data_IF_532370534928
#
_entry.id   IF_532370534928
#
_cell.length_a   1.000
_cell.length_b   1.000
_cell.length_c   1.000
_cell.angle_alpha   90.00
_cell.angle_beta   90.00
_cell.angle_gamma   90.00
#
_symmetry.space_group_name_H-M   'P 1'
#
loop_
_entity.id
_entity.type
_entity.pdbx_description
1 polymer ?
#
# COMPACT_ATOMS: atom_id res chain seq x y z
N UNK A 1 12.18 -31.87 -4.46
CA UNK A 1 11.13 -31.39 -4.00
C UNK A 1 11.41 -30.29 -5.52
N UNK A 2 10.52 -29.63 -5.80
CA UNK A 2 10.58 -28.65 -7.34
C UNK A 2 10.33 -27.85 -6.62
N UNK A 3 11.31 -26.68 -6.64
CA UNK A 3 11.86 -25.35 -6.36
C UNK A 3 10.24 -24.82 -6.64
N UNK A 4 9.17 -24.06 -6.21
CA UNK A 4 8.14 -23.57 -6.36
C UNK A 4 8.78 -21.85 -7.34
N UNK A 5 8.26 -21.93 -8.27
CA UNK A 5 9.06 -20.30 -9.34
C UNK A 5 7.78 -19.36 -8.87
N UNK A 6 7.78 -17.95 -8.08
CA UNK A 6 7.32 -16.91 -7.78
C UNK A 6 8.04 -16.17 -8.69
N UNK A 7 7.40 -14.82 -9.10
CA UNK A 7 7.92 -13.89 -9.93
C UNK A 7 6.68 -12.55 -9.22
N UNK A 8 7.20 -11.66 -8.56
CA UNK A 8 6.36 -10.51 -8.82
C UNK A 8 7.30 -9.71 -9.64
N UNK A 9 6.16 -9.27 -11.05
CA UNK A 9 6.22 -8.20 -11.36
C UNK A 9 5.90 -6.64 -11.10
N UNK A 10 6.54 -5.72 -10.46
CA UNK A 10 6.26 -4.83 -9.55
C UNK A 10 6.91 -3.49 -10.16
N UNK A 11 6.40 -2.24 -9.24
CA UNK A 11 7.54 -0.78 -9.59
C UNK A 11 7.70 -0.56 -8.92
N UNK A 12 9.42 -0.18 -8.48
CA UNK A 12 10.01 0.26 -7.02
C UNK A 12 9.07 1.53 -6.49
N UNK A 13 8.51 2.58 -6.85
CA UNK A 13 7.93 3.65 -6.47
C UNK A 13 6.08 3.14 -5.78
N UNK A 14 5.70 1.88 -6.16
CA UNK A 14 4.07 1.58 -6.14
C UNK A 14 4.03 0.90 -5.02
N UNK A 15 3.25 1.49 -3.76
CA UNK A 15 2.67 1.19 -3.20
C UNK A 15 1.79 -0.17 -2.70
N UNK A 16 1.18 -0.02 -3.85
CA UNK A 16 0.53 -1.96 -4.81
C UNK A 16 1.67 -2.65 -4.28
N UNK A 17 2.84 -2.91 -5.13
CA UNK A 17 3.81 -3.74 -5.17
C UNK A 17 4.67 -4.03 -4.10
N UNK A 18 4.79 -2.57 -3.18
CA UNK A 18 5.53 -2.98 -1.97
C UNK A 18 4.55 -4.15 -0.69
N UNK A 19 3.45 -3.57 -0.73
CA UNK A 19 2.33 -4.28 0.08
C UNK A 19 2.54 -6.28 -0.49
N UNK A 20 2.78 -6.08 -1.65
CA UNK A 20 2.42 -7.73 -1.77
C UNK A 20 3.77 -8.35 -1.59
N UNK A 21 4.95 -7.32 -1.24
CA UNK A 21 6.39 -8.05 -1.47
C UNK A 21 6.51 -7.86 0.07
N UNK A 22 5.59 -7.31 0.60
CA UNK A 22 6.48 -7.35 2.31
C UNK A 22 5.23 -8.63 2.60
N UNK A 23 4.11 -8.85 1.97
CA UNK A 23 3.63 -10.33 2.41
C UNK A 23 4.27 -11.83 1.99
N UNK A 24 4.86 -11.81 1.15
CA UNK A 24 5.98 -12.41 0.39
C UNK A 24 7.30 -12.91 1.52
N UNK A 25 7.46 -11.62 1.88
CA UNK A 25 8.59 -11.84 2.67
C UNK A 25 8.23 -12.11 4.06
N UNK A 26 6.96 -11.90 4.49
CA UNK A 26 6.76 -11.54 5.91
C UNK A 26 6.32 -13.32 6.05
N UNK A 27 5.91 -14.31 4.89
CA UNK A 27 5.88 -15.56 4.91
C UNK A 27 7.06 -16.49 4.61
N UNK A 28 7.86 -15.37 4.59
CA UNK A 28 9.27 -16.36 3.99
C UNK A 28 9.25 -17.27 2.70
N UNK A 29 8.47 -16.55 1.84
CA UNK A 29 8.46 -17.12 0.44
C UNK A 29 9.37 -16.45 -0.28
N UNK A 30 10.52 -17.34 -1.39
CA UNK A 30 11.33 -16.64 -2.04
C UNK A 30 10.86 -16.09 -3.62
N UNK A 31 11.23 -15.71 -3.90
CA UNK A 31 10.58 -14.75 -5.37
C UNK A 31 11.63 -14.15 -6.05
N UNK A 32 11.63 -14.07 -7.42
CA UNK A 32 12.47 -13.13 -8.36
C UNK A 32 11.34 -11.68 -8.47
N UNK A 33 12.04 -10.76 -8.14
CA UNK A 33 11.41 -9.18 -8.66
C UNK A 33 12.10 -8.62 -9.72
N UNK A 34 10.41 -8.23 -10.45
CA UNK A 34 11.43 -7.87 -11.93
C UNK A 34 10.25 -7.06 -12.02
N UNK A 35 11.50 -5.53 -12.24
CA UNK A 35 11.51 -4.32 -12.24
C UNK A 35 10.98 -4.34 -13.66
N UNK A 36 9.38 -3.07 -13.63
CA UNK A 36 8.54 -2.60 -14.87
C UNK A 36 8.37 -1.14 -14.66
N UNK A 37 8.77 -0.56 -15.78
CA UNK A 37 8.39 0.74 -16.24
C UNK A 37 7.06 1.02 -16.35
N UNK A 38 6.43 1.62 -15.58
CA UNK A 38 4.96 1.53 -16.01
C UNK A 38 4.67 2.36 -16.58
N UNK A 39 5.25 3.60 -17.35
CA UNK A 39 5.70 4.72 -18.25
C UNK A 39 5.38 3.99 -19.67
N UNK A 40 6.56 2.91 -20.16
CA UNK A 40 6.71 2.07 -21.01
C UNK A 40 6.38 0.76 -20.65
N UNK A 41 5.32 -0.14 -20.57
CA UNK A 41 4.97 -0.89 -20.38
C UNK A 41 5.49 -1.97 -21.35
N UNK A 42 6.16 -3.50 -20.75
CA UNK A 42 6.80 -4.20 -21.30
C UNK A 42 5.84 -5.09 -22.00
N UNK A 43 6.17 -5.80 -22.96
CA UNK A 43 5.28 -6.41 -23.75
C UNK A 43 4.55 -7.63 -22.64
N UNK A 44 5.38 -8.05 -22.08
CA UNK A 44 5.60 -9.17 -20.96
C UNK A 44 4.09 -8.80 -19.89
N UNK A 45 3.76 -7.55 -19.09
CA UNK A 45 2.56 -6.94 -18.31
C UNK A 45 1.75 -6.86 -19.18
N UNK A 46 1.77 -6.27 -20.53
CA UNK A 46 0.96 -6.38 -21.32
C UNK A 46 -0.18 -7.91 -21.75
N UNK A 47 0.75 -8.57 -21.88
CA UNK A 47 0.25 -10.01 -21.97
C UNK A 47 0.19 -10.81 -20.77
N UNK A 48 0.81 -10.43 -19.41
CA UNK A 48 0.25 -11.11 -18.21
C UNK A 48 -0.75 -10.60 -17.41
N UNK A 49 -1.53 -9.27 -17.86
CA UNK A 49 -2.40 -8.52 -17.06
C UNK A 49 -3.01 -7.56 -18.51
N UNK A 50 -3.76 -8.09 -19.25
CA UNK A 50 -4.25 -7.78 -20.52
C UNK A 50 -5.83 -6.60 -19.95
N UNK A 51 -6.47 -6.78 -19.05
CA UNK A 51 -7.43 -6.21 -18.45
C UNK A 51 -6.82 -5.25 -17.97
N UNK A 52 -6.19 -5.14 -17.38
CA UNK A 52 -5.69 -3.59 -16.29
C UNK A 52 -4.27 -3.17 -16.77
N UNK A 53 -2.93 -3.66 -17.14
CA UNK A 53 -2.06 -3.77 -17.94
C UNK A 53 -1.54 -3.04 -16.59
N UNK A 54 -1.22 -3.44 -15.29
CA UNK A 54 -0.77 -2.64 -14.05
C UNK A 54 -0.30 -3.72 -13.21
N UNK A 55 0.98 -2.86 -12.54
CA UNK A 55 1.48 -3.89 -11.41
C UNK A 55 0.68 -3.65 -10.00
N UNK A 56 0.98 -4.90 -9.34
CA UNK A 56 1.62 -5.59 -9.35
C UNK A 56 1.33 -7.04 -9.69
N UNK A 57 2.06 -8.08 -10.48
CA UNK A 57 1.66 -9.21 -11.20
C UNK A 57 2.13 -10.26 -10.45
N UNK A 58 1.54 -11.06 -10.17
CA UNK A 58 2.18 -12.83 -9.34
C UNK A 58 2.44 -13.44 -10.73
N UNK A 59 2.95 -14.21 -10.77
CA UNK A 59 3.25 -15.28 -11.23
C UNK A 59 3.54 -16.75 -10.48
N UNK A 60 2.92 -17.61 -10.03
CA UNK A 60 3.22 -18.93 -8.99
C UNK A 60 3.13 -19.96 -9.90
N UNK A 61 4.14 -20.60 -10.51
CA UNK A 61 4.05 -21.71 -11.14
C UNK A 61 3.72 -21.73 -12.60
N UNK A 62 3.91 -20.34 -12.98
CA UNK A 62 2.96 -20.31 -14.51
C UNK A 62 2.03 -19.94 -13.91
N UNK A 63 1.54 -20.00 -13.34
CA UNK A 63 -0.28 -19.55 -13.06
C UNK A 63 -0.30 -17.79 -12.66
N UNK A 64 -0.70 -16.58 -13.37
CA UNK A 64 -0.90 -15.62 -13.50
C UNK A 64 -2.29 -14.72 -12.87
N UNK A 65 -2.07 -13.70 -11.65
CA UNK A 65 -2.94 -13.18 -10.78
C UNK A 65 -1.94 -11.78 -10.74
N UNK A 66 -3.16 -10.61 -10.34
CA UNK A 66 -3.39 -9.56 -11.19
C UNK A 66 -3.90 -8.78 -8.82
N UNK A 67 -3.98 -7.51 -9.28
CA UNK A 67 -4.70 -7.22 -8.46
C UNK A 67 -3.93 -6.94 -6.82
N UNK A 68 -3.67 -6.22 -6.12
CA UNK A 68 -2.84 -6.49 -4.69
C UNK A 68 -3.20 -6.91 -3.83
N UNK A 69 -4.92 -6.39 -3.57
CA UNK A 69 -5.39 -7.43 -2.35
C UNK A 69 -6.04 -8.85 -2.48
N UNK A 70 -6.46 -9.23 -4.02
CA UNK A 70 -6.74 -10.27 -4.34
C UNK A 70 -5.15 -11.45 -4.11
N UNK A 71 -3.74 -10.39 -4.76
CA UNK A 71 -2.75 -11.06 -4.33
C UNK A 71 -2.30 -11.15 -2.63
N UNK A 72 -2.56 -10.67 -2.07
CA UNK A 72 -2.40 -10.67 -0.39
C UNK A 72 -3.35 -11.79 0.32
N UNK A 73 -4.56 -12.01 -0.48
CA UNK A 73 -5.66 -13.21 0.04
C UNK A 73 -5.10 -14.29 -0.66
N UNK A 74 -4.51 -14.72 -1.74
CA UNK A 74 -3.70 -15.77 -2.52
C UNK A 74 -2.70 -15.83 -1.55
N UNK A 75 -1.96 -15.05 -1.72
CA UNK A 75 -0.15 -15.38 -0.39
C UNK A 75 -0.45 -15.82 0.63
N UNK A 76 -1.70 -15.28 1.29
CA UNK A 76 -2.10 -15.82 2.75
C UNK A 76 -3.13 -17.48 2.79
N UNK A 77 -3.76 -17.50 1.99
CA UNK A 77 -4.64 -18.78 1.63
C UNK A 77 -3.47 -20.09 0.90
N UNK A 78 -2.39 -19.65 0.31
CA UNK A 78 -1.48 -20.78 -0.47
C UNK A 78 0.04 -20.74 1.28
N UNK A 79 0.47 -19.92 1.43
CA UNK A 79 1.81 -20.12 2.49
C UNK A 79 0.90 -19.89 3.73
N UNK A 80 0.56 -20.84 4.27
CA UNK A 80 -0.08 -21.39 5.76
C UNK A 80 0.68 -21.61 7.10
N UNK A 81 2.21 -21.39 6.58
CA UNK A 81 3.23 -22.13 7.71
C UNK A 81 3.43 -21.14 8.96
N UNK A 82 3.33 -20.07 9.00
CA UNK A 82 3.50 -19.08 10.32
C UNK A 82 2.21 -18.05 10.78
N UNK A 83 1.73 -17.85 10.27
CA UNK A 83 0.57 -16.84 10.45
C UNK A 83 0.04 -16.29 9.66
N UNK A 84 -1.65 -16.14 9.67
CA UNK A 84 -2.44 -15.79 8.93
C UNK A 84 -2.51 -14.00 8.88
N UNK A 85 -2.63 -13.58 7.45
CA UNK A 85 -3.04 -12.20 7.29
C UNK A 85 -3.97 -11.69 7.33
N UNK A 86 -5.35 -12.44 7.51
CA UNK A 86 -7.03 -12.36 7.60
C UNK A 86 -6.98 -12.53 8.76
N UNK A 87 -7.70 -12.13 9.57
CA UNK A 87 -8.97 -13.19 10.32
C UNK A 87 -9.71 -13.94 10.25
N UNK A 88 -9.23 -15.58 11.14
CA UNK A 88 -10.45 -15.84 10.79
C UNK A 88 -11.88 -16.16 11.24
N UNK A 89 -12.11 -14.90 12.02
CA UNK A 89 -13.71 -14.43 12.22
C UNK A 89 -13.94 -13.83 10.74
N UNK A 90 -15.61 -14.11 10.47
CA UNK A 90 -16.12 -13.68 9.77
C UNK A 90 -15.74 -12.37 9.26
N UNK A 91 -16.59 -11.76 10.50
CA UNK A 91 -16.94 -10.46 10.84
C UNK A 91 -15.59 -9.82 11.09
N UNK A 92 -14.58 -9.88 11.78
CA UNK A 92 -13.40 -9.29 11.69
C UNK A 92 -12.60 -9.02 10.20
N UNK A 93 -12.81 -10.59 9.58
CA UNK A 93 -12.54 -10.78 8.02
C UNK A 93 -12.91 -9.35 7.08
N UNK A 94 -14.35 -9.34 7.21
CA UNK A 94 -15.19 -8.52 6.46
C UNK A 94 -14.96 -6.97 6.73
N UNK A 95 -14.79 -6.77 7.76
CA UNK A 95 -14.23 -5.17 8.37
C UNK A 95 -12.77 -5.18 7.81
N UNK A 96 -11.86 -5.90 7.96
CA UNK A 96 -10.40 -5.73 7.59
C UNK A 96 -10.41 -5.42 5.95
N UNK A 97 -11.17 -6.41 5.55
CA UNK A 97 -11.49 -5.74 3.91
C UNK A 97 -12.21 -4.31 3.46
N UNK A 98 -13.38 -3.82 4.23
CA UNK A 98 -13.97 -2.79 3.93
C UNK A 98 -12.91 -1.65 4.41
N UNK A 99 -12.58 -1.60 5.46
CA UNK A 99 -10.96 -0.46 5.78
C UNK A 99 -10.23 -0.51 4.52
N UNK A 100 -9.72 -1.33 4.07
CA UNK A 100 -8.68 -1.87 2.95
C UNK A 100 -8.80 -1.08 2.14
N UNK A 101 -10.62 -1.22 1.87
CA UNK A 101 -11.02 -0.58 0.38
C UNK A 101 -11.25 1.12 0.66
N UNK A 102 -11.74 0.87 1.65
CA UNK A 102 -12.03 2.93 2.08
C UNK A 102 -10.77 3.11 1.51
N UNK A 103 -9.67 3.24 2.95
CA UNK A 103 -7.95 3.78 2.39
C UNK A 103 -7.79 3.57 0.86
N UNK A 104 -7.90 2.98 0.48
CA UNK A 104 -7.26 2.93 -1.53
C UNK A 104 -8.20 3.77 -2.07
N UNK A 105 -10.01 3.23 -2.13
CA UNK A 105 -10.62 4.18 -2.98
C UNK A 105 -10.95 5.61 -2.56
N UNK A 106 -10.69 5.99 -1.05
CA UNK A 106 -10.76 7.33 -0.99
C UNK A 106 -9.91 7.96 -0.37
N UNK A 107 -9.53 7.53 0.28
CA UNK A 107 -8.31 8.04 1.16
C UNK A 107 -6.70 8.49 0.30
N UNK A 108 -6.37 7.42 -0.26
CA UNK A 108 -5.30 7.32 -1.33
C UNK A 108 -5.99 8.43 -2.54
N UNK A 109 -6.64 8.17 -3.01
CA UNK A 109 -7.39 9.38 -4.36
C UNK A 109 -7.71 10.32 -3.96
N UNK A 110 -7.54 10.86 -2.57
CA UNK A 110 -8.04 12.34 -2.14
C UNK A 110 -6.68 12.85 -1.68
N UNK A 111 -5.88 12.10 -1.39
CA UNK A 111 -4.31 12.42 -0.59
C UNK A 111 -3.65 12.74 -1.89
N UNK A 112 -3.74 11.49 -3.25
CA UNK A 112 -2.99 11.88 -4.36
C UNK A 112 -3.22 12.82 -4.95
N UNK A 113 -4.57 13.17 -5.15
CA UNK A 113 -5.19 14.50 -5.74
C UNK A 113 -5.14 16.23 -5.02
N UNK A 114 -5.39 15.89 -3.99
CA UNK A 114 -4.30 16.80 -2.87
C UNK A 114 -3.13 17.42 -3.11
N UNK A 115 -1.99 16.34 -3.05
CA UNK A 115 -0.90 16.60 -4.20
C UNK A 115 -0.53 17.74 -5.21
N UNK A 116 -1.33 16.18 -6.16
CA UNK A 116 -0.90 16.99 -7.66
C UNK A 116 -1.93 18.55 -8.07
N UNK A 117 -3.08 18.59 -7.17
CA UNK A 117 -4.06 19.83 -7.71
C UNK A 117 -3.61 21.24 -6.78
N UNK A 118 -4.51 22.22 -7.47
CA UNK A 118 -3.78 23.31 -7.07
C UNK A 118 -5.44 24.35 -6.32
N UNK A 119 -5.24 25.25 -5.96
CA UNK A 119 -6.19 26.19 -5.36
C UNK A 119 -7.97 25.55 -4.77
N UNK A 120 -9.35 25.83 -5.47
CA UNK A 120 -10.18 25.15 -4.67
C UNK A 120 -10.03 23.70 -4.80
N UNK A 121 -9.51 23.37 -5.63
CA UNK A 121 -9.23 21.47 -6.19
C UNK A 121 -8.40 20.93 -5.17
N UNK A 122 -6.97 22.16 -5.00
CA UNK A 122 -6.49 21.14 -3.40
C UNK A 122 -6.90 21.03 -2.07
N UNK A 123 -7.71 22.83 -2.13
CA UNK A 123 -8.68 22.73 -0.42
C UNK A 123 -9.84 21.61 -0.61
N UNK A 124 -10.40 21.43 -1.94
CA UNK A 124 -11.47 20.15 -1.71
C UNK A 124 -11.54 18.77 -1.44
N UNK A 125 -10.04 18.04 -1.98
CA UNK A 125 -9.45 17.18 -2.24
C UNK A 125 -9.00 16.85 -0.27
N UNK A 126 -8.21 17.82 0.06
CA UNK A 126 -7.16 17.92 1.65
C UNK A 126 -8.10 17.68 2.06
N UNK A 127 -9.52 18.35 2.14
CA UNK A 127 -10.68 18.34 3.19
C UNK A 127 -11.29 16.95 3.22
N UNK A 128 -11.56 16.31 2.13
CA UNK A 128 -12.07 14.71 2.01
C UNK A 128 -11.15 13.91 2.34
N UNK A 129 -9.83 14.04 2.14
CA UNK A 129 -8.68 13.38 2.58
C UNK A 129 -8.59 13.52 4.14
N UNK A 130 -8.62 14.41 4.66
CA UNK A 130 -8.72 14.88 6.33
C UNK A 130 -10.23 13.84 7.24
N UNK A 131 -11.32 14.26 5.97
CA UNK A 131 -12.15 13.57 6.61
C UNK A 131 -12.58 12.13 6.67
N UNK A 132 -11.87 10.93 5.79
CA UNK A 132 -11.87 9.48 5.47
C UNK A 132 -10.47 9.28 6.62
N UNK A 133 -9.50 9.90 6.70
CA UNK A 133 -8.45 10.00 7.82
C UNK A 133 -9.01 10.22 9.12
N UNK A 134 -9.78 10.87 9.45
CA UNK A 134 -10.57 10.76 10.84
C UNK A 134 -11.28 9.40 11.07
N UNK A 135 -11.99 9.09 9.80
CA UNK A 135 -12.75 7.77 10.33
C UNK A 135 -12.15 6.39 10.57
N UNK A 136 -10.69 6.20 9.38
CA UNK A 136 -9.76 5.39 9.73
C UNK A 136 -9.11 5.60 11.28
N UNK A 137 -9.00 6.96 11.76
CA UNK A 137 -8.52 6.82 12.99
C UNK A 137 -9.57 6.68 13.94
N UNK A 138 -10.69 6.82 13.95
CA UNK A 138 -11.77 6.04 14.75
C UNK A 138 -11.59 4.80 15.12
N UNK A 139 -11.21 4.19 13.71
CA UNK A 139 -11.31 2.70 13.87
C UNK A 139 -9.73 2.24 14.70
N UNK A 140 -9.00 3.02 14.03
CA UNK A 140 -7.60 2.78 14.48
C UNK A 140 -7.81 2.66 16.60
N UNK A 141 -8.05 3.63 16.73
CA UNK A 141 -8.31 4.23 17.92
C UNK A 141 -9.06 2.85 19.37
N UNK A 142 -10.45 1.91 17.89
CA UNK A 142 -10.75 1.10 19.25
C UNK A 142 -9.93 -0.27 19.03
N UNK A 143 -8.90 -0.24 18.34
CA UNK A 143 -7.75 -1.22 18.20
C UNK A 143 -6.58 -1.26 19.13
N UNK A 144 -7.02 -1.85 20.70
CA UNK A 144 -6.08 -1.64 21.81
C UNK A 144 -4.44 -2.73 21.09
N UNK A 145 -4.60 -3.27 20.03
CA UNK A 145 -3.43 -4.54 19.33
C UNK A 145 -2.43 -3.91 19.06
N UNK A 146 -1.06 -4.55 19.12
CA UNK A 146 -0.01 -4.07 18.77
C UNK A 146 0.00 -3.70 17.62
N UNK A 147 -0.54 -4.37 16.19
CA UNK A 147 -0.87 -4.15 15.52
C UNK A 147 -2.48 -3.86 14.11
N UNK A 148 -2.90 -3.58 13.34
CA UNK A 148 -4.12 -3.63 13.16
C UNK A 148 -5.05 -5.56 12.70
N UNK A 149 -3.89 -6.16 12.82
CA UNK A 149 -3.82 -7.83 12.76
C UNK A 149 -4.07 -8.98 14.06
N UNK A 150 -3.39 -7.67 14.90
CA UNK A 150 -3.16 -8.16 16.24
C UNK A 150 -1.69 -8.25 16.90
N UNK A 151 -1.32 -9.07 17.30
CA UNK A 151 0.14 -9.39 17.58
C UNK A 151 1.15 -9.15 16.55
N UNK A 152 0.89 -9.12 15.46
CA UNK A 152 1.85 -9.59 14.03
C UNK A 152 1.02 -8.34 13.28
N UNK A 153 1.42 -8.15 11.98
CA UNK A 153 1.13 -7.80 10.88
C UNK A 153 0.42 -8.19 9.58
N UNK A 154 -0.88 -7.89 9.83
CA UNK A 154 -1.62 -8.58 9.22
C UNK A 154 -2.43 -7.76 8.30
N UNK A 155 -3.31 -8.01 7.32
CA UNK A 155 -4.05 -7.94 6.43
C UNK A 155 -4.00 -6.28 5.72
N UNK A 156 -4.93 -5.79 6.98
CA UNK A 156 -4.76 -4.24 7.06
C UNK A 156 -3.79 -3.81 7.61
N UNK A 157 -3.00 -4.03 7.97
CA UNK A 157 -1.62 -2.95 7.97
C UNK A 157 -0.63 -3.24 6.74
N UNK A 158 -0.98 -4.51 5.91
CA UNK A 158 -0.54 -4.26 4.92
C UNK A 158 -1.15 -3.26 3.43
N UNK A 159 -2.31 -3.66 4.12
CA UNK A 159 -3.36 -2.48 3.27
C UNK A 159 -3.22 -0.99 3.70
N UNK A 160 -2.83 -0.98 4.99
CA UNK A 160 -2.54 0.61 4.75
C UNK A 160 -0.96 1.49 5.29
N UNK A 161 -0.28 0.31 5.07
CA UNK A 161 0.94 0.66 5.09
C UNK A 161 1.42 1.34 4.11
N UNK A 162 0.89 1.77 2.97
CA UNK A 162 1.33 3.57 2.76
C UNK A 162 0.60 4.63 3.40
N UNK A 163 0.08 4.69 3.85
CA UNK A 163 -0.27 6.27 5.10
C UNK A 163 1.45 6.27 5.77
N UNK A 164 1.55 4.75 6.37
CA UNK A 164 3.12 5.22 7.26
C UNK A 164 4.12 5.91 6.43
N UNK A 165 4.60 5.30 4.86
CA UNK A 165 5.66 5.63 4.19
C UNK A 165 4.83 6.66 3.30
N UNK A 166 3.97 6.46 2.48
CA UNK A 166 4.16 7.42 0.99
C UNK A 166 3.39 8.64 1.69
N UNK A 167 2.32 8.38 2.32
CA UNK A 167 1.29 9.77 2.84
C UNK A 167 2.62 10.78 3.37
N UNK A 168 3.60 10.51 4.00
CA UNK A 168 4.21 12.06 4.67
C UNK A 168 4.91 12.56 3.65
N UNK A 169 5.48 11.65 2.48
CA UNK A 169 6.10 11.98 1.36
C UNK A 169 5.23 13.00 0.40
N UNK A 170 3.96 12.22 -0.12
CA UNK A 170 3.05 13.41 -0.37
C UNK A 170 2.29 14.21 0.42
N UNK A 171 2.48 14.31 1.35
CA UNK A 171 2.41 15.87 2.08
C UNK A 171 3.28 16.65 2.71
N UNK A 172 4.36 16.34 2.08
CA UNK A 172 5.82 17.35 1.95
C UNK A 172 5.69 17.94 0.44
N UNK A 173 5.57 16.93 -0.72
CA UNK A 173 5.93 17.34 -2.19
C UNK A 173 4.55 18.12 -2.21
N UNK A 174 3.21 17.82 -1.73
CA UNK A 174 2.30 18.50 -1.73
C UNK A 174 1.66 20.13 -1.28
N UNK A 175 3.17 20.07 -0.08
CA UNK A 175 2.81 20.92 1.15
C UNK A 175 1.39 21.34 1.51
N UNK A 176 1.13 20.04 2.17
CA UNK A 176 -0.41 19.80 2.54
C UNK A 176 0.11 19.53 4.16
N UNK A 177 -1.20 18.56 5.14
CA UNK A 177 -1.10 17.97 5.86
C UNK A 177 -2.92 17.26 6.01
N UNK A 178 -2.70 15.94 6.43
CA UNK A 178 -3.67 15.53 6.63
C UNK A 178 -3.57 14.80 7.61
N UNK A 179 -2.39 13.57 7.74
CA UNK A 179 -2.36 12.76 9.36
C UNK A 179 -1.28 14.42 10.36
N UNK A 180 -1.86 15.08 10.99
CA UNK A 180 -1.03 15.31 12.31
C UNK A 180 -1.02 15.06 13.24
N UNK A 181 -0.16 14.66 13.77
CA UNK A 181 0.05 13.79 14.69
C UNK A 181 -0.50 13.57 16.34
N UNK A 182 -0.74 15.22 16.26
CA UNK A 182 -1.42 15.34 18.06
C UNK A 182 -3.11 14.95 17.12
N UNK A 183 -3.88 14.83 16.24
CA UNK A 183 -4.90 14.88 15.79
C UNK A 183 -5.54 13.39 15.52
N UNK A 184 -4.09 12.57 15.17
CA UNK A 184 -3.98 11.06 14.77
C UNK A 184 -2.95 10.53 15.31
N UNK A 185 -3.46 10.54 16.66
CA UNK A 185 -2.04 9.81 17.62
C UNK A 185 -2.11 8.03 17.30
N UNK A 186 -3.15 7.54 16.73
CA UNK A 186 -3.25 5.77 16.43
C UNK A 186 -2.66 5.46 15.49
N UNK A 187 -3.01 6.16 14.32
CA UNK A 187 -2.33 6.28 13.62
C UNK A 187 -0.83 6.60 12.90
N UNK A 188 -0.92 7.70 14.14
CA UNK A 188 0.97 8.01 14.35
C UNK A 188 1.93 6.38 15.23
N UNK A 189 0.84 6.58 16.40
CA UNK A 189 1.96 5.58 16.62
C UNK A 189 2.05 4.20 16.08
N UNK A 190 0.67 3.55 15.33
CA UNK A 190 0.56 2.50 14.56
C UNK A 190 1.84 2.22 13.29
N UNK A 191 1.83 3.70 12.30
CA UNK A 191 2.82 3.71 11.79
C UNK A 191 4.36 3.52 12.45
N UNK A 192 4.78 4.43 13.50
CA UNK A 192 6.00 3.61 13.89
C UNK A 192 6.70 2.63 14.06
N UNK A 193 5.42 1.78 15.00
CA UNK A 193 5.92 0.00 15.10
C UNK A 193 5.74 -0.27 13.64
N UNK A 194 4.16 -0.04 12.87
CA UNK A 194 5.14 -0.62 11.32
C UNK A 194 5.47 -0.05 10.38
N UNK A 195 6.43 0.47 10.47
CA UNK A 195 8.22 1.39 9.99
C UNK A 195 9.22 0.64 10.76
N UNK A 196 8.68 0.16 12.28
CA UNK A 196 10.04 -0.76 12.92
C UNK A 196 10.07 -1.41 12.63
N UNK A 197 8.94 -2.25 12.53
CA UNK A 197 9.08 -3.70 11.76
C UNK A 197 10.50 -4.22 10.91
N UNK A 198 11.57 -5.23 11.37
CA UNK A 198 12.46 -5.69 10.64
C UNK A 198 12.07 -5.70 8.48
N UNK A 199 10.71 -6.74 8.71
CA UNK A 199 10.70 -6.97 6.86
C UNK A 199 10.29 -5.48 6.55
N UNK A 200 9.66 -4.97 7.18
CA UNK A 200 9.40 -3.62 6.54
C UNK A 200 10.53 -2.63 6.60
N UNK A 201 10.85 -2.09 7.24
CA UNK A 201 12.40 -1.03 7.32
C UNK A 201 13.29 -1.72 6.19
N UNK A 202 13.67 -2.38 6.03
CA UNK A 202 14.37 -3.54 4.92
C UNK A 202 13.97 -3.32 3.45
N UNK A 203 12.35 -3.27 3.67
CA UNK A 203 12.03 -3.32 2.36
C UNK A 203 11.15 -1.92 1.40
N UNK A 204 11.51 -0.74 2.12
CA UNK A 204 10.84 0.26 1.93
C UNK A 204 11.65 0.92 0.95
N UNK A 205 10.93 2.13 -0.16
CA UNK A 205 11.51 2.49 -0.85
C UNK A 205 12.59 3.81 -0.60
N UNK A 206 13.59 4.22 -0.64
CA UNK A 206 14.42 5.24 -0.24
C UNK A 206 13.68 6.54 -0.61
N UNK A 207 13.40 6.80 0.89
CA UNK A 207 12.48 8.37 1.19
C UNK A 207 12.69 9.22 -0.44
N UNK A 208 14.39 9.53 -0.37
CA UNK A 208 14.91 10.65 -1.01
C UNK A 208 15.00 10.61 -2.75
N UNK A 209 14.93 9.42 -3.22
CA UNK A 209 14.33 8.61 -4.18
C UNK A 209 12.84 8.88 -4.84
N UNK A 210 12.27 8.79 -3.74
CA UNK A 210 10.42 8.92 -3.70
C UNK A 210 10.20 10.29 -3.92
N UNK A 211 10.95 11.27 -2.76
CA UNK A 211 10.95 12.49 -3.08
C UNK A 211 10.81 13.43 -4.51
N UNK A 212 11.95 12.74 -5.15
CA UNK A 212 12.37 13.38 -6.48
C UNK A 212 11.12 12.76 -7.43
N UNK A 213 11.13 11.20 -7.39
CA UNK A 213 10.03 11.34 -8.03
C UNK A 213 8.71 11.75 -8.12
N UNK A 214 7.97 11.89 -6.74
CA UNK A 214 6.91 12.43 -6.81
C UNK A 214 6.94 14.34 -7.43
N UNK A 215 8.14 14.88 -6.81
CA UNK A 215 7.50 16.14 -7.73
C UNK A 215 8.00 15.95 -8.86
N UNK A 216 8.29 15.11 -9.24
CA UNK A 216 8.55 15.18 -11.25
C UNK A 216 7.25 15.15 -11.26
N UNK A 217 6.12 13.88 -10.71
CA UNK A 217 4.73 13.47 -10.85
C UNK A 217 3.96 14.19 -11.06
N UNK A 218 4.10 15.31 -10.11
CA UNK A 218 3.38 16.30 -9.36
C UNK A 218 3.69 17.79 -10.80
N UNK A 219 4.66 17.76 -11.30
CA UNK A 219 5.16 19.02 -12.43
C UNK A 219 4.08 17.99 -13.38
N UNK A 220 4.14 16.93 -13.81
CA UNK A 220 3.34 16.12 -15.39
C UNK A 220 2.06 16.38 -14.84
N UNK A 221 1.75 16.33 -13.93
CA UNK A 221 0.33 15.87 -13.44
C UNK A 221 -0.37 16.77 -13.24
N UNK A 222 0.14 17.83 -12.57
CA UNK A 222 -0.20 19.41 -12.16
C UNK A 222 -0.96 20.48 -12.83
N UNK A 223 -0.20 20.75 -14.18
CA UNK A 223 -0.19 21.15 -15.02
C UNK A 223 0.62 22.92 -14.38
N UNK A 224 0.95 23.30 -15.43
CA UNK A 224 1.37 24.39 -15.04
C UNK A 224 -0.15 25.62 -15.00
N UNK A 225 -0.09 26.03 -13.71
CA UNK A 225 -1.15 26.53 -12.56
C UNK A 225 -1.06 28.17 -13.74
#
# INVERSE_FOLDING_TARGET
MVSQEVKLLGFWASPFSNRVEWALKLKGVDYEYIEEDIFNKSSRLLELNPVHKRVPVLVHDGKVMAESFILLEYIDETWKQDQLLLPQDPYERSKARFWARVAEEKLLEYSFGAMISHGENKEKALKSAIEVAEKIEEEMKGNNKKFLGGESIGYLDLALGWIAHWLPIWEEVGSMQIVDPSQFPATTAWSKRFLDHPVIKQNLPPRDKMLVYFHERKKILGGSG
#
